data_IF_788083940161
#
_entry.id   IF_788083940161
#
_cell.length_a   1.000
_cell.length_b   1.000
_cell.length_c   1.000
_cell.angle_alpha   90.00
_cell.angle_beta   90.00
_cell.angle_gamma   90.00
#
_symmetry.space_group_name_H-M   'P 1'
#
loop_
_entity.id
_entity.type
_entity.pdbx_description
1 polymer ?
#
# COMPACT_ATOMS: atom_id res chain seq x y z
N UNK A 1 -25.83 -2.26 -5.35
CA UNK A 1 -24.77 -1.63 -5.15
C UNK A 1 -23.84 -1.70 -4.00
N UNK A 2 -23.28 -2.84 -3.56
CA UNK A 2 -22.54 -2.78 -2.21
C UNK A 2 -20.96 -1.97 -2.10
N UNK A 3 -21.59 -0.67 -1.33
CA UNK A 3 -20.39 -0.24 -1.48
C UNK A 3 -19.44 -0.91 -0.68
N UNK A 4 -18.12 -1.38 -1.05
CA UNK A 4 -16.84 -1.78 -0.49
C UNK A 4 -16.31 -0.49 -0.03
N UNK A 5 -16.37 -0.34 1.58
CA UNK A 5 -15.69 0.12 2.52
C UNK A 5 -14.41 -0.01 2.40
N UNK A 6 -13.55 1.24 3.02
CA UNK A 6 -12.01 1.14 3.62
C UNK A 6 -11.59 0.16 4.13
N UNK A 7 -12.57 0.21 5.70
CA UNK A 7 -12.27 -1.27 6.66
C UNK A 7 -12.76 -2.35 6.46
N UNK A 8 -14.14 -2.33 5.56
CA UNK A 8 -13.94 -4.05 5.31
C UNK A 8 -12.84 -4.51 4.01
N UNK A 9 -11.98 -3.53 3.52
CA UNK A 9 -11.20 -3.73 2.34
C UNK A 9 -10.29 -4.66 3.26
N UNK A 10 -9.22 -3.67 4.43
CA UNK A 10 -8.43 -3.80 5.15
C UNK A 10 -8.69 -4.62 6.09
N UNK A 11 -9.77 -5.23 6.50
CA UNK A 11 -9.85 -6.44 7.24
C UNK A 11 -10.13 -7.82 6.16
N UNK A 12 -10.16 -8.26 4.73
CA UNK A 12 -10.01 -8.99 3.85
C UNK A 12 -8.66 -8.79 3.14
N UNK A 13 -7.74 -7.81 3.47
CA UNK A 13 -6.22 -7.99 3.16
C UNK A 13 -5.56 -8.53 4.13
N UNK A 14 -6.17 -8.12 5.39
CA UNK A 14 -5.36 -8.75 7.01
C UNK A 14 -6.30 -10.53 6.86
N UNK A 15 -7.21 -10.90 6.35
CA UNK A 15 -8.06 -12.37 6.50
C UNK A 15 -6.96 -13.02 5.08
N UNK A 16 -6.61 -12.06 4.46
CA UNK A 16 -5.74 -13.39 2.85
C UNK A 16 -6.92 -13.03 1.65
N UNK A 17 -7.97 -12.85 1.88
CA UNK A 17 -8.83 -12.94 0.80
C UNK A 17 -8.63 -12.02 -0.26
N UNK A 18 -8.28 -10.57 0.53
CA UNK A 18 -7.49 -9.85 -0.83
C UNK A 18 -5.98 -9.85 -0.96
N UNK A 19 -5.67 -9.65 -1.93
CA UNK A 19 -4.00 -9.84 -2.50
C UNK A 19 -3.74 -8.56 -2.92
N UNK A 20 -2.56 -8.21 -2.38
CA UNK A 20 -1.52 -6.90 -2.64
C UNK A 20 -0.64 -6.94 -3.79
N UNK A 21 -0.98 -6.38 -5.26
CA UNK A 21 -0.16 -7.01 -6.18
C UNK A 21 0.41 -5.66 -6.64
N UNK A 22 1.63 -5.37 -7.54
CA UNK A 22 2.50 -4.29 -7.98
C UNK A 22 2.01 -3.78 -8.99
N UNK A 23 2.19 -3.09 -9.19
CA UNK A 23 1.78 -1.77 -10.06
C UNK A 23 1.88 -2.34 -11.30
N UNK A 24 0.43 -1.80 -12.16
CA UNK A 24 0.80 -2.29 -13.95
C UNK A 24 1.98 -2.01 -14.35
N UNK A 25 2.58 -2.58 -15.30
CA UNK A 25 3.90 -2.35 -16.14
C UNK A 25 3.88 -0.95 -16.84
N UNK A 26 2.85 -0.69 -17.16
CA UNK A 26 2.68 0.83 -17.79
C UNK A 26 2.62 2.22 -16.77
N UNK A 27 2.91 1.85 -15.42
CA UNK A 27 3.27 2.94 -14.78
C UNK A 27 4.26 3.73 -14.56
N UNK A 28 4.99 4.03 -14.99
CA UNK A 28 5.89 4.64 -15.38
C UNK A 28 6.71 5.67 -14.59
N UNK A 29 5.58 6.64 -13.53
CA UNK A 29 5.97 7.28 -12.59
C UNK A 29 6.25 7.15 -10.97
N UNK A 30 7.75 7.51 -10.64
CA UNK A 30 8.05 7.25 -9.27
C UNK A 30 7.38 6.47 -8.37
N UNK A 31 6.74 7.76 -7.99
CA UNK A 31 5.52 7.76 -6.63
C UNK A 31 4.65 6.50 -6.90
N UNK A 32 4.44 5.84 -8.52
CA UNK A 32 3.80 4.71 -7.89
C UNK A 32 4.52 3.26 -7.42
N UNK A 33 5.73 3.77 -7.00
CA UNK A 33 6.43 2.45 -5.92
C UNK A 33 6.23 2.51 -4.79
N UNK A 34 5.54 3.78 -4.60
CA UNK A 34 5.01 3.69 -2.86
C UNK A 34 3.57 2.44 -2.47
N UNK A 35 3.34 2.71 -3.56
CA UNK A 35 1.58 1.67 -3.41
C UNK A 35 1.62 0.75 -4.39
N UNK A 36 1.24 -0.43 -3.59
CA UNK A 36 0.22 -1.51 -4.52
C UNK A 36 -1.17 -1.53 -4.98
N UNK A 37 -1.82 -1.95 -6.07
CA UNK A 37 -2.66 -1.94 -6.03
C UNK A 37 -3.84 -3.64 -5.30
N UNK A 38 -4.91 -3.29 -5.23
CA UNK A 38 -5.16 -4.45 -4.21
C UNK A 38 -6.26 -5.40 -5.42
N UNK A 39 -6.09 -6.41 -5.66
CA UNK A 39 -6.90 -7.69 -6.22
C UNK A 39 -7.80 -8.29 -5.26
N UNK A 40 -9.14 -8.36 -5.89
CA UNK A 40 -9.88 -9.61 -4.98
C UNK A 40 -10.34 -10.90 -5.39
N UNK A 41 -10.88 -11.53 -4.21
CA UNK A 41 -10.48 -13.23 -4.80
C UNK A 41 -11.10 -14.25 -5.93
N UNK A 42 -11.60 -12.61 -7.01
CA UNK A 42 -11.35 -13.04 -8.16
C UNK A 42 -10.19 -12.63 -9.45
N UNK A 43 -9.46 -11.91 -8.85
CA UNK A 43 -7.90 -11.62 -9.15
C UNK A 43 -8.12 -10.47 -9.96
N UNK A 44 -9.27 -9.57 -9.87
CA UNK A 44 -9.56 -8.85 -10.33
C UNK A 44 -9.60 -7.25 -9.51
N UNK A 45 -8.82 -6.22 -10.45
CA UNK A 45 -7.99 -4.99 -9.68
C UNK A 45 -9.20 -4.22 -9.56
N UNK A 46 -9.65 -3.89 -7.98
CA UNK A 46 -10.61 -2.95 -7.38
C UNK A 46 -10.02 -1.39 -7.86
N UNK A 47 -10.89 -0.52 -7.44
CA UNK A 47 -10.74 0.71 -7.30
C UNK A 47 -10.13 0.82 -6.13
N UNK A 48 -8.79 0.51 -5.17
CA UNK A 48 -8.22 0.49 -3.96
C UNK A 48 -6.80 0.47 -4.30
N UNK A 49 -5.98 1.05 -3.67
CA UNK A 49 -4.67 0.80 -3.43
C UNK A 49 -4.60 0.76 -2.08
N UNK A 50 -3.24 0.25 -1.49
CA UNK A 50 -2.29 0.15 -0.48
C UNK A 50 -1.21 1.01 -0.93
N UNK A 51 -0.82 1.83 0.45
CA UNK A 51 0.56 2.08 0.99
C UNK A 51 1.22 1.05 1.21
N UNK A 52 2.41 1.09 0.29
CA UNK A 52 3.55 0.28 0.99
C UNK A 52 4.17 0.57 2.62
N UNK A 53 4.64 2.16 2.37
CA UNK A 53 5.10 2.99 3.35
C UNK A 53 3.89 2.73 4.95
N UNK A 54 3.01 3.29 4.94
CA UNK A 54 1.97 3.35 5.55
C UNK A 54 1.21 2.35 5.99
N UNK A 55 1.03 1.08 4.94
CA UNK A 55 -0.54 0.55 5.08
C UNK A 55 -1.83 1.24 4.75
N UNK A 56 -2.10 2.31 4.64
CA UNK A 56 -3.09 3.23 4.32
C UNK A 56 -3.59 2.22 2.79
N UNK A 57 -5.07 2.65 2.99
CA UNK A 57 -5.85 2.08 1.82
C UNK A 57 -6.40 3.33 1.32
N UNK A 58 -6.34 3.54 0.10
CA UNK A 58 -6.88 4.97 -0.47
C UNK A 58 -7.56 4.45 -1.53
N UNK A 59 -8.58 5.41 -1.96
CA UNK A 59 -9.34 5.00 -3.30
C UNK A 59 -8.69 5.46 -4.63
N UNK A 60 -8.21 4.86 -5.51
CA UNK A 60 -7.97 5.21 -6.82
C UNK A 60 -8.68 4.33 -7.95
N UNK A 61 -9.52 5.14 -8.45
CA UNK A 61 -10.04 4.56 -9.95
C UNK A 61 -9.20 5.85 -10.45
N UNK A 62 -8.70 4.92 -11.68
CA UNK A 62 -7.99 5.28 -13.52
C UNK A 62 -9.00 6.32 -14.09
N UNK A 63 -10.40 6.31 -14.24
CA UNK A 63 -11.00 6.82 -14.84
C UNK A 63 -11.83 8.00 -14.28
N UNK A 64 -12.00 7.97 -13.18
CA UNK A 64 -12.67 8.82 -12.63
C UNK A 64 -11.93 9.87 -11.25
N UNK A 65 -11.04 9.76 -11.02
CA UNK A 65 -10.04 10.38 -9.55
C UNK A 65 -9.01 10.97 -10.17
N UNK A 66 -8.50 9.77 -10.36
CA UNK A 66 -7.28 10.28 -11.10
C UNK A 66 -5.88 9.94 -10.31
N UNK A 67 -4.81 10.73 -10.23
CA UNK A 67 -3.55 10.39 -9.30
C UNK A 67 -3.60 11.69 -8.85
N UNK A 68 -4.15 12.51 -8.54
CA UNK A 68 -4.19 13.64 -7.32
C UNK A 68 -3.84 13.26 -5.79
N UNK A 69 -5.02 12.77 -5.67
CA UNK A 69 -4.83 11.58 -4.31
C UNK A 69 -3.74 10.80 -3.37
N UNK A 70 -3.40 9.76 -4.54
CA UNK A 70 -2.26 9.63 -4.27
C UNK A 70 -0.67 10.17 -4.47
N UNK A 71 -0.77 11.21 -5.12
CA UNK A 71 0.51 12.16 -5.25
C UNK A 71 0.45 13.10 -3.86
N UNK A 72 -0.52 13.26 -3.26
CA UNK A 72 -0.88 14.15 -2.24
C UNK A 72 -0.59 13.12 -1.25
N UNK A 73 -0.99 12.28 -1.12
CA UNK A 73 -0.53 10.90 -0.27
C UNK A 73 1.17 11.17 -0.07
N UNK A 74 1.66 10.88 -1.34
CA UNK A 74 2.96 10.47 -1.16
C UNK A 74 3.35 11.79 -1.22
N UNK A 75 3.79 12.73 -1.10
CA UNK A 75 4.12 13.84 -0.71
C UNK A 75 4.09 14.08 1.20
N UNK A 76 2.82 14.08 1.61
CA UNK A 76 2.74 14.10 2.72
C UNK A 76 2.76 12.45 3.42
N UNK A 77 2.93 11.36 3.41
CA UNK A 77 2.92 10.34 3.90
C UNK A 77 3.75 10.05 5.04
N UNK A 78 2.88 10.09 6.26
CA UNK A 78 3.48 10.31 7.85
C UNK A 78 4.21 9.33 8.27
N UNK A 79 4.46 7.93 7.82
CA UNK A 79 5.31 6.71 7.90
C UNK A 79 6.76 7.14 7.28
N UNK A 80 7.36 7.60 7.78
CA UNK A 80 9.18 7.39 7.58
C UNK A 80 9.01 6.04 7.62
N UNK A 81 9.92 5.75 7.02
CA UNK A 81 10.37 4.40 7.25
C UNK A 81 10.97 4.06 8.61
N UNK A 82 10.15 3.16 9.57
CA UNK A 82 11.31 2.80 10.52
C UNK A 82 12.01 1.81 9.73
N UNK A 83 13.37 2.73 9.33
CA UNK A 83 14.21 1.73 8.82
C UNK A 83 14.81 1.01 10.18
N UNK A 84 14.20 -0.72 9.71
CA UNK A 84 14.86 -1.29 10.53
C UNK A 84 16.54 -1.37 11.14
N UNK A 85 17.25 -0.41 11.27
CA UNK A 85 18.25 -0.13 11.71
C UNK A 85 18.67 -1.65 12.50
N UNK A 86 19.07 -2.40 11.52
CA UNK A 86 20.20 -3.78 11.95
C UNK A 86 20.45 -3.36 13.34
N UNK A 87 19.70 -3.79 14.51
CA UNK A 87 20.35 -4.19 15.14
C UNK A 87 21.23 -5.33 15.75
N UNK A 88 22.77 -4.42 15.08
CA UNK A 88 23.66 -5.12 15.79
C UNK A 88 24.00 -4.92 17.47
N UNK A 89 23.71 -5.57 17.65
CA UNK A 89 24.28 -5.48 19.82
C UNK A 89 25.50 -6.07 19.27
N UNK A 90 26.16 -5.76 19.15
CA UNK A 90 27.65 -6.14 19.75
C UNK A 90 27.39 -5.78 21.11
N UNK A 91 27.10 -7.24 21.66
CA UNK A 91 27.05 -7.61 23.48
C UNK A 91 28.51 -8.55 24.03
N UNK A 92 29.35 -7.30 23.86
CA UNK A 92 30.74 -7.98 23.97
C UNK A 92 30.86 -8.57 25.41
N UNK A 93 30.58 -9.30 26.37
CA UNK A 93 30.89 -9.91 27.71
C UNK A 93 32.02 -10.58 27.65
N UNK A 94 32.86 -10.27 27.86
CA UNK A 94 34.53 -10.87 28.10
C UNK A 94 34.71 -10.62 29.43
N UNK A 95 34.56 -11.51 30.64
CA UNK A 95 35.21 -11.50 32.01
C UNK A 95 37.05 -10.91 32.13
#
# INVERSE_FOLDING_TARGET
MSVIDKDSIKKKLDSGEFKSCDKPTSASAGWWQSFKRIQDEKENIIPFVICIQCKTILFYDAQKTGSKTLKLHHENCKIRPVIATKITTHFTSQK
#
